data_IF_961065710973
#
_entry.id   IF_961065710973
#
_cell.length_a   1.000
_cell.length_b   1.000
_cell.length_c   1.000
_cell.angle_alpha   90.00
_cell.angle_beta   90.00
_cell.angle_gamma   90.00
#
_symmetry.space_group_name_H-M   'P 1'
#
loop_
_entity.id
_entity.type
_entity.pdbx_description
1 polymer ?
#
# COMPACT_ATOMS: atom_id res chain seq x y z
N UNK A 1 31.57 7.76 -47.66
CA UNK A 1 31.20 6.30 -46.93
C UNK A 1 29.95 6.47 -46.01
N UNK A 2 28.77 5.91 -46.32
CA UNK A 2 27.63 6.27 -45.68
C UNK A 2 27.64 4.61 -45.07
N UNK A 3 27.57 4.61 -43.45
CA UNK A 3 27.26 3.28 -42.68
C UNK A 3 26.36 3.41 -42.34
N UNK A 4 25.36 2.21 -43.11
CA UNK A 4 23.85 1.58 -42.54
C UNK A 4 23.74 1.28 -41.36
N UNK A 5 23.60 1.86 -40.07
CA UNK A 5 23.84 0.78 -39.03
C UNK A 5 22.41 -0.10 -39.31
N UNK A 6 22.14 -1.55 -39.49
CA UNK A 6 20.76 -2.26 -38.87
C UNK A 6 20.77 -3.06 -37.63
N UNK A 7 19.78 -2.44 -36.85
CA UNK A 7 19.60 -3.03 -35.42
C UNK A 7 18.82 -3.91 -35.41
N UNK A 8 19.08 -5.07 -35.06
CA UNK A 8 18.62 -6.36 -34.96
C UNK A 8 17.73 -5.97 -33.45
N UNK A 9 16.61 -6.16 -33.82
CA UNK A 9 15.14 -5.58 -32.50
C UNK A 9 15.02 -7.30 -32.05
N UNK A 10 15.93 -7.99 -31.25
CA UNK A 10 15.07 -9.43 -30.83
C UNK A 10 14.32 -9.05 -30.28
N UNK A 11 12.67 -9.83 -30.64
CA UNK A 11 11.48 -9.83 -29.77
C UNK A 11 11.61 -10.42 -28.26
N UNK A 12 12.47 -11.21 -27.52
CA UNK A 12 12.70 -11.88 -26.85
C UNK A 12 12.70 -10.64 -25.38
N UNK A 13 12.51 -9.36 -25.17
CA UNK A 13 12.39 -8.28 -24.05
C UNK A 13 10.78 -8.24 -23.84
N UNK A 14 9.91 -8.59 -24.61
CA UNK A 14 8.69 -8.31 -24.31
C UNK A 14 7.64 -9.27 -23.53
N UNK A 15 8.07 -10.35 -23.57
CA UNK A 15 8.31 -11.38 -22.68
C UNK A 15 8.90 -11.22 -20.99
N UNK A 16 8.41 -9.93 -20.80
CA UNK A 16 8.02 -9.54 -19.02
C UNK A 16 6.98 -10.11 -18.80
N UNK A 17 7.33 -11.49 -18.52
CA UNK A 17 5.47 -12.35 -17.86
C UNK A 17 4.53 -11.30 -17.63
N UNK A 18 3.56 -10.96 -18.18
CA UNK A 18 2.17 -10.70 -17.80
C UNK A 18 1.70 -11.65 -16.50
N UNK A 19 2.50 -11.80 -15.48
CA UNK A 19 1.55 -12.65 -14.49
C UNK A 19 0.31 -12.34 -14.76
N UNK A 20 -0.81 -12.42 -14.81
CA UNK A 20 -2.08 -11.75 -14.87
C UNK A 20 -2.23 -11.82 -13.55
N UNK A 21 -2.02 -10.28 -13.07
CA UNK A 21 -2.41 -9.67 -11.95
C UNK A 21 -3.35 -10.69 -11.06
N UNK A 22 -3.13 -11.12 -9.90
CA UNK A 22 -3.64 -12.50 -9.35
C UNK A 22 -4.72 -11.13 -8.46
N UNK A 23 -5.89 -11.66 -8.86
CA UNK A 23 -7.11 -10.41 -8.89
C UNK A 23 -7.47 -10.28 -7.32
N UNK A 24 -6.93 -11.12 -5.94
CA UNK A 24 -7.02 -10.92 -5.07
C UNK A 24 -6.32 -9.87 -4.48
N UNK A 25 -4.69 -9.69 -5.53
CA UNK A 25 -3.96 -8.59 -5.28
C UNK A 25 -4.37 -7.23 -5.72
N UNK A 26 -5.10 -7.42 -6.97
CA UNK A 26 -5.69 -6.34 -7.70
C UNK A 26 -6.41 -5.38 -6.80
N UNK A 27 -7.26 -6.52 -6.36
CA UNK A 27 -8.64 -5.96 -5.30
C UNK A 27 -8.34 -5.07 -4.02
N UNK A 28 -6.94 -5.74 -3.70
CA UNK A 28 -6.35 -5.57 -2.10
C UNK A 28 -5.45 -3.82 -2.43
N UNK A 29 -4.89 -3.85 -3.37
CA UNK A 29 -4.21 -2.21 -4.28
C UNK A 29 -5.38 -1.54 -4.22
N UNK A 30 -5.98 -2.16 -4.74
CA UNK A 30 -7.06 -0.69 -5.43
C UNK A 30 -7.76 -0.47 -4.15
N UNK A 31 -8.21 -1.00 -3.08
CA UNK A 31 -8.83 -0.70 -1.88
C UNK A 31 -8.46 -0.01 -0.96
N UNK A 32 -7.01 -0.45 -0.70
CA UNK A 32 -6.29 0.21 0.44
C UNK A 32 -4.90 0.92 -0.02
N UNK A 33 -4.63 0.67 -0.86
CA UNK A 33 -3.41 1.54 -1.85
C UNK A 33 -3.95 2.26 -2.46
N UNK A 34 -4.43 3.38 -2.28
CA UNK A 34 -5.13 4.82 -3.24
C UNK A 34 -4.26 5.61 -2.99
N UNK A 35 -3.59 6.15 -4.31
CA UNK A 35 -2.60 7.12 -4.40
C UNK A 35 -3.35 8.31 -4.06
N UNK A 36 -2.98 8.79 -2.60
CA UNK A 36 -3.00 9.69 -2.25
C UNK A 36 -2.26 11.20 -2.82
N UNK A 37 -2.60 12.23 -3.28
CA UNK A 37 -2.42 13.57 -3.55
C UNK A 37 -1.51 13.99 -3.00
N UNK A 38 -1.02 13.25 -1.83
CA UNK A 38 0.13 13.89 -0.67
C UNK A 38 1.51 13.24 -0.97
N UNK A 39 2.46 13.97 -1.43
CA UNK A 39 3.76 13.34 -1.31
C UNK A 39 4.54 13.74 -0.28
N UNK A 40 4.09 12.51 0.78
CA UNK A 40 4.45 12.78 2.35
C UNK A 40 4.66 11.58 2.77
N UNK A 41 6.08 10.69 2.83
CA UNK A 41 6.22 9.33 3.60
C UNK A 41 6.38 9.34 5.04
N UNK A 42 6.10 11.04 5.42
CA UNK A 42 6.31 11.14 6.72
C UNK A 42 4.92 11.73 7.89
N UNK A 43 4.18 11.99 6.68
CA UNK A 43 2.74 12.43 7.79
C UNK A 43 1.59 11.30 6.88
N UNK A 44 0.64 10.46 7.61
CA UNK A 44 -0.61 10.15 7.24
C UNK A 44 -1.68 10.83 7.32
N UNK A 45 -2.68 10.88 5.87
CA UNK A 45 -3.30 11.46 6.09
C UNK A 45 -4.66 10.97 6.20
N UNK A 46 -5.69 11.64 7.29
CA UNK A 46 -6.75 10.90 7.30
C UNK A 46 -7.72 12.62 7.02
N UNK A 47 -9.02 12.02 6.34
CA UNK A 47 -9.87 13.19 5.91
C UNK A 47 -10.45 13.69 7.06
N UNK A 48 -11.15 14.83 7.04
CA UNK A 48 -11.77 16.23 7.99
C UNK A 48 -13.08 14.98 8.69
N UNK A 49 -13.72 14.16 7.81
CA UNK A 49 -14.63 13.36 8.04
C UNK A 49 -14.28 12.85 9.04
N UNK A 50 -13.78 11.51 8.45
CA UNK A 50 -13.12 10.41 9.36
C UNK A 50 -12.32 10.98 10.49
N UNK A 51 -11.48 11.86 10.72
CA UNK A 51 -10.82 12.76 11.60
C UNK A 51 -12.15 13.13 12.74
N UNK A 52 -12.95 13.67 12.25
CA UNK A 52 -13.69 14.12 13.15
C UNK A 52 -14.35 13.14 13.54
N UNK A 53 -15.08 12.16 13.20
CA UNK A 53 -15.18 10.80 13.96
C UNK A 53 -14.68 10.46 15.10
N UNK A 54 -13.34 9.83 14.45
CA UNK A 54 -11.80 10.04 15.39
C UNK A 54 -11.88 10.60 16.61
N UNK A 55 -11.96 12.19 16.48
CA UNK A 55 -11.97 12.59 17.62
C UNK A 55 -13.35 12.73 18.49
N UNK A 56 -14.47 12.34 18.25
CA UNK A 56 -15.60 12.52 19.14
C UNK A 56 -15.53 11.33 19.97
N UNK A 57 -15.21 9.88 19.37
CA UNK A 57 -14.88 8.45 19.83
C UNK A 57 -13.66 8.48 21.07
N UNK A 58 -12.92 9.21 21.03
CA UNK A 58 -11.65 9.42 21.48
C UNK A 58 -11.77 10.33 23.23
N UNK A 59 -12.48 11.95 22.83
CA UNK A 59 -13.19 12.69 23.68
C UNK A 59 -14.22 11.59 24.27
N UNK A 60 -15.42 11.01 24.63
CA UNK A 60 -16.26 9.95 24.60
C UNK A 60 -15.24 9.19 25.49
N UNK A 61 -13.92 8.67 25.34
CA UNK A 61 -13.63 7.69 26.16
C UNK A 61 -11.86 8.70 26.58
N UNK A 62 -12.24 9.66 27.10
CA UNK A 62 -10.90 10.26 27.30
C UNK A 62 -9.99 9.94 28.72
N UNK A 63 -10.84 9.14 29.25
CA UNK A 63 -10.63 8.73 30.85
C UNK A 63 -10.05 7.56 30.50
N UNK A 64 -9.69 6.99 29.96
CA UNK A 64 -9.08 5.63 29.43
C UNK A 64 -7.28 5.99 29.17
N UNK A 65 -7.31 7.50 28.66
CA UNK A 65 -6.26 7.79 28.20
C UNK A 65 -5.96 7.04 26.31
N UNK A 66 -7.39 7.13 26.06
CA UNK A 66 -7.78 6.74 24.09
C UNK A 66 -7.03 7.50 23.32
N UNK A 67 -6.29 7.28 22.25
CA UNK A 67 -5.84 8.22 21.62
C UNK A 67 -6.36 7.66 20.09
N UNK A 68 -6.14 8.76 19.26
CA UNK A 68 -6.73 8.82 17.60
C UNK A 68 -5.74 7.77 17.56
N UNK A 69 -4.32 8.04 17.65
CA UNK A 69 -2.88 7.21 16.78
C UNK A 69 -3.15 6.05 18.02
N UNK A 70 -3.49 5.26 19.18
CA UNK A 70 -3.51 4.45 19.58
C UNK A 70 -4.53 3.55 18.56
N UNK A 71 -5.87 3.86 18.70
CA UNK A 71 -7.01 3.33 17.70
C UNK A 71 -6.78 2.94 16.36
N UNK A 72 -6.18 3.52 15.71
CA UNK A 72 -5.74 3.65 14.61
C UNK A 72 -4.66 2.72 14.29
N UNK A 73 -3.56 2.54 15.04
CA UNK A 73 -2.48 1.78 15.60
C UNK A 73 -2.98 0.38 15.22
N UNK A 74 -4.08 0.07 16.44
CA UNK A 74 -4.65 -1.13 16.67
C UNK A 74 -5.53 -2.27 15.20
N UNK A 75 -6.09 -1.18 14.49
CA UNK A 75 -7.30 -1.39 13.41
C UNK A 75 -6.08 -1.81 12.59
N UNK A 76 -4.68 -1.09 12.15
CA UNK A 76 -3.62 -1.23 11.01
C UNK A 76 -2.94 -2.43 11.58
N UNK A 77 -2.78 -3.00 12.77
CA UNK A 77 -2.03 -4.12 13.10
C UNK A 77 -3.13 -5.87 12.80
N UNK A 78 -4.47 -5.07 13.17
CA UNK A 78 -5.61 -6.35 12.70
C UNK A 78 -5.47 -6.66 11.62
N UNK A 79 -5.78 -5.32 10.46
CA UNK A 79 -5.72 -5.12 9.36
C UNK A 79 -4.13 -6.17 9.12
N UNK A 80 -3.05 -5.95 9.15
CA UNK A 80 -2.14 -6.76 8.65
C UNK A 80 -1.78 -7.95 9.35
N UNK A 81 -2.26 -8.23 10.39
CA UNK A 81 -2.64 -9.97 10.85
C UNK A 81 -3.92 -10.58 9.72
N UNK A 82 -4.60 -10.04 9.35
CA UNK A 82 -5.77 -10.54 8.29
C UNK A 82 -5.57 -10.87 7.34
N UNK A 83 -4.31 -10.10 6.57
CA UNK A 83 -4.03 -9.87 5.57
C UNK A 83 -2.47 -10.40 5.03
N UNK A 84 -2.22 -10.64 5.54
CA UNK A 84 -0.30 -11.58 6.20
C UNK A 84 0.27 -11.91 4.72
N UNK A 85 -0.49 -12.99 3.93
CA UNK A 85 -0.19 -13.80 2.61
C UNK A 85 0.16 -13.08 2.14
N UNK A 86 -1.62 -12.13 1.89
CA UNK A 86 -1.27 -11.62 0.37
C UNK A 86 -0.33 -10.26 0.36
N UNK A 87 -0.32 -9.82 1.79
CA UNK A 87 0.78 -8.50 1.76
C UNK A 87 2.03 -8.99 1.52
N UNK A 88 2.14 -10.31 2.00
CA UNK A 88 3.82 -10.39 1.71
C UNK A 88 4.01 -11.04 0.32
N UNK A 89 2.60 -11.52 -0.60
CA UNK A 89 2.94 -11.70 -1.87
C UNK A 89 2.86 -10.76 -2.56
N UNK A 90 2.50 -9.35 -2.24
CA UNK A 90 2.38 -8.20 -2.85
C UNK A 90 3.23 -7.28 -2.88
N UNK A 91 4.45 -7.96 -1.65
CA UNK A 91 5.10 -6.69 -1.37
C UNK A 91 6.95 -7.85 -1.45
N UNK A 92 6.49 -8.94 -2.03
CA UNK A 92 7.89 -9.92 -1.91
C UNK A 92 8.96 -9.35 -2.44
N UNK A 93 8.68 -8.76 -3.79
CA UNK A 93 10.04 -7.82 -4.06
C UNK A 93 10.49 -7.26 -3.51
N UNK A 94 9.61 -6.35 -2.44
CA UNK A 94 10.35 -5.05 -1.69
C UNK A 94 11.74 -5.48 -1.11
N UNK A 95 12.70 -4.62 -0.62
CA UNK A 95 13.99 -4.63 -0.53
C UNK A 95 14.15 -4.62 1.23
N UNK A 96 12.99 -5.00 1.80
CA UNK A 96 13.24 -5.09 2.88
C UNK A 96 11.87 -6.03 3.79
N UNK A 97 12.32 -6.34 4.52
CA UNK A 97 10.95 -7.67 4.92
C UNK A 97 10.00 -6.78 5.62
N UNK A 98 8.86 -6.74 5.07
CA UNK A 98 7.62 -6.04 6.27
C UNK A 98 7.12 -6.80 7.29
N UNK A 99 7.17 -7.65 7.17
CA UNK A 99 6.32 -8.42 8.45
C UNK A 99 7.63 -9.28 9.70
N UNK A 100 8.08 -8.75 10.47
CA UNK A 100 9.18 -9.57 11.43
C UNK A 100 8.55 -10.55 12.01
#
# INVERSE_FOLDING_TARGET
MSHKVTIKVSPDIVEAELKTADPEQVAYVSKYLTRSNCPTHVKVHVTAEVHRVLSLMVAANAQTGATIGGYLTAIVLDHFAKNADLMKRIFEDSREELFL
#
